data_IF_662239795748
#
_entry.id   IF_662239795748
#
_cell.length_a   1.000
_cell.length_b   1.000
_cell.length_c   1.000
_cell.angle_alpha   90.00
_cell.angle_beta   90.00
_cell.angle_gamma   90.00
#
_symmetry.space_group_name_H-M   'P 1'
#
loop_
_entity.id
_entity.type
_entity.pdbx_description
1 polymer ?
2 non-polymer ?
3 non-polymer ?
4 non-polymer ?
5 water ?
#
# COMPACT_ATOMS: atom_id res chain seq x y z
N UNK A 1 15.16 -9.02 -16.85
CA UNK A 1 15.92 -7.80 -17.10
C UNK A 1 15.12 -6.58 -16.68
N UNK A 2 14.25 -6.09 -17.57
CA UNK A 2 13.46 -4.90 -17.31
C UNK A 2 12.17 -5.27 -16.58
N UNK A 3 11.48 -4.24 -16.08
CA UNK A 3 10.44 -4.45 -15.08
C UNK A 3 9.25 -5.22 -15.65
N UNK A 4 8.78 -4.85 -16.83
CA UNK A 4 7.65 -5.56 -17.41
C UNK A 4 7.98 -7.02 -17.65
N UNK A 5 9.25 -7.32 -17.99
CA UNK A 5 9.66 -8.70 -18.11
C UNK A 5 9.65 -9.41 -16.77
N UNK A 6 10.23 -8.77 -15.75
CA UNK A 6 10.31 -9.36 -14.41
C UNK A 6 8.92 -9.68 -13.87
N UNK A 7 7.94 -8.83 -14.16
CA UNK A 7 6.57 -9.10 -13.72
C UNK A 7 6.04 -10.40 -14.30
N UNK A 8 6.51 -10.78 -15.48
CA UNK A 8 5.99 -11.97 -16.12
C UNK A 8 6.80 -13.20 -15.73
N UNK A 9 8.12 -13.08 -15.64
CA UNK A 9 8.96 -14.27 -15.48
C UNK A 9 9.59 -14.40 -14.10
N UNK A 10 9.44 -13.41 -13.22
CA UNK A 10 10.04 -13.48 -11.90
C UNK A 10 9.10 -14.13 -10.88
N UNK A 11 9.69 -14.90 -9.99
CA UNK A 11 8.91 -15.71 -9.07
C UNK A 11 8.62 -17.07 -9.67
N UNK A 12 7.98 -17.91 -8.86
CA UNK A 12 7.61 -19.25 -9.28
C UNK A 12 6.10 -19.30 -9.46
N UNK A 13 5.65 -19.21 -10.71
CA UNK A 13 4.22 -19.12 -11.00
C UNK A 13 3.80 -20.16 -12.04
N UNK A 14 4.54 -21.26 -12.14
CA UNK A 14 4.16 -22.38 -12.98
C UNK A 14 4.21 -23.64 -12.15
N UNK A 15 3.76 -24.74 -12.72
CA UNK A 15 3.73 -26.02 -12.02
C UNK A 15 4.89 -26.87 -12.51
N UNK A 16 5.82 -27.17 -11.61
CA UNK A 16 6.94 -28.02 -11.98
C UNK A 16 6.47 -29.42 -12.39
N UNK A 17 5.40 -29.91 -11.75
CA UNK A 17 4.93 -31.28 -11.96
C UNK A 17 4.31 -31.45 -13.35
N UNK A 18 3.21 -30.74 -13.64
CA UNK A 18 2.53 -30.90 -14.94
C UNK A 18 3.02 -29.95 -16.01
N UNK A 19 3.79 -28.92 -15.66
CA UNK A 19 4.14 -27.90 -16.63
C UNK A 19 3.09 -26.82 -16.82
N UNK A 20 1.97 -26.89 -16.10
CA UNK A 20 0.92 -25.87 -16.20
C UNK A 20 1.53 -24.48 -16.08
N UNK A 21 1.23 -23.61 -17.05
CA UNK A 21 1.87 -22.30 -17.09
C UNK A 21 1.28 -21.31 -16.10
N UNK A 22 0.31 -21.71 -15.28
CA UNK A 22 -0.21 -20.91 -14.19
C UNK A 22 -0.14 -21.73 -12.92
N UNK A 23 -0.11 -21.04 -11.78
CA UNK A 23 0.00 -21.71 -10.49
C UNK A 23 -1.27 -22.49 -10.19
N UNK A 24 -1.18 -23.78 -9.88
CA UNK A 24 -2.38 -24.53 -9.49
C UNK A 24 -2.97 -23.99 -8.20
N UNK A 25 -4.29 -24.09 -8.09
CA UNK A 25 -5.01 -23.64 -6.90
C UNK A 25 -5.15 -24.81 -5.96
N UNK A 26 -4.36 -24.82 -4.88
CA UNK A 26 -4.36 -25.94 -3.93
C UNK A 26 -5.43 -25.67 -2.87
N UNK A 27 -6.67 -25.95 -3.24
CA UNK A 27 -7.80 -25.80 -2.33
C UNK A 27 -7.80 -27.04 -1.45
N UNK A 28 -6.91 -27.02 -0.46
CA UNK A 28 -6.59 -28.17 0.38
C UNK A 28 -6.06 -27.69 1.72
N UNK A 29 -6.21 -28.54 2.74
CA UNK A 29 -5.83 -28.21 4.11
C UNK A 29 -4.68 -29.03 4.65
N UNK A 30 -4.47 -30.25 4.15
CA UNK A 30 -3.47 -31.14 4.71
C UNK A 30 -2.88 -32.02 3.60
N UNK A 31 -1.83 -32.76 3.93
CA UNK A 31 -0.99 -33.39 2.92
C UNK A 31 -0.52 -34.76 3.40
N UNK A 32 -0.56 -35.73 2.48
CA UNK A 32 -0.03 -37.06 2.72
C UNK A 32 1.43 -37.01 3.11
N UNK A 33 1.79 -37.79 4.12
CA UNK A 33 3.18 -38.04 4.47
C UNK A 33 3.53 -39.49 4.13
N UNK A 34 4.64 -39.68 3.41
CA UNK A 34 5.06 -41.04 3.08
C UNK A 34 5.56 -41.77 4.31
N UNK A 35 6.28 -41.08 5.19
CA UNK A 35 6.61 -41.58 6.52
C UNK A 35 6.43 -40.44 7.48
N UNK A 36 6.30 -40.77 8.77
CA UNK A 36 6.19 -39.75 9.80
C UNK A 36 7.37 -38.80 9.67
N UNK A 37 7.09 -37.55 9.25
CA UNK A 37 8.10 -36.52 9.10
C UNK A 37 8.59 -36.32 7.68
N UNK A 38 8.26 -37.21 6.76
CA UNK A 38 8.70 -37.09 5.37
C UNK A 38 7.65 -36.32 4.60
N UNK A 39 7.93 -35.05 4.33
CA UNK A 39 7.07 -34.23 3.52
C UNK A 39 7.57 -34.29 2.07
N UNK A 40 6.65 -34.60 1.15
CA UNK A 40 7.03 -34.84 -0.25
C UNK A 40 7.68 -33.62 -0.87
N UNK A 41 7.08 -32.44 -0.66
CA UNK A 41 7.59 -31.20 -1.21
C UNK A 41 7.58 -30.10 -0.15
N UNK A 42 7.64 -30.48 1.12
CA UNK A 42 7.74 -29.55 2.21
C UNK A 42 6.42 -29.13 2.84
N UNK A 43 5.30 -29.64 2.35
CA UNK A 43 4.00 -29.22 2.83
C UNK A 43 3.45 -30.25 3.81
N UNK A 44 2.77 -29.77 4.85
CA UNK A 44 2.10 -30.67 5.80
C UNK A 44 0.79 -30.14 6.33
N UNK A 45 0.55 -28.82 6.34
CA UNK A 45 -0.69 -28.24 6.84
C UNK A 45 -0.81 -26.83 6.27
N UNK A 46 -1.95 -26.55 5.64
CA UNK A 46 -2.05 -25.38 4.77
C UNK A 46 -1.90 -24.05 5.53
N UNK A 47 -2.23 -24.01 6.83
CA UNK A 47 -2.00 -22.78 7.59
C UNK A 47 -0.50 -22.46 7.63
N UNK A 48 0.31 -23.49 7.90
CA UNK A 48 1.76 -23.32 7.93
C UNK A 48 2.29 -22.96 6.54
N UNK A 49 1.88 -23.69 5.51
CA UNK A 49 2.26 -23.38 4.14
C UNK A 49 1.29 -24.07 3.20
N UNK A 50 1.02 -23.39 2.08
CA UNK A 50 0.14 -23.84 1.01
C UNK A 50 0.86 -23.43 -0.27
N UNK A 51 0.92 -24.31 -1.28
CA UNK A 51 1.74 -24.01 -2.46
C UNK A 51 1.25 -22.84 -3.29
N UNK A 52 -0.06 -22.58 -3.32
CA UNK A 52 -0.53 -21.39 -4.02
C UNK A 52 -0.12 -20.12 -3.28
N UNK A 53 -0.30 -20.11 -1.95
CA UNK A 53 0.20 -18.98 -1.17
C UNK A 53 1.69 -18.83 -1.34
N UNK A 54 2.41 -19.96 -1.43
CA UNK A 54 3.86 -19.89 -1.58
C UNK A 54 4.23 -19.24 -2.90
N UNK A 55 3.46 -19.53 -3.95
CA UNK A 55 3.70 -18.88 -5.24
C UNK A 55 3.57 -17.37 -5.12
N UNK A 56 2.50 -16.90 -4.47
CA UNK A 56 2.33 -15.43 -4.40
C UNK A 56 3.40 -14.82 -3.51
N UNK A 57 3.79 -15.50 -2.44
CA UNK A 57 4.85 -15.00 -1.58
C UNK A 57 6.17 -14.86 -2.33
N UNK A 58 6.51 -15.86 -3.15
CA UNK A 58 7.72 -15.74 -3.95
C UNK A 58 7.61 -14.59 -4.93
N UNK A 59 6.39 -14.29 -5.38
CA UNK A 59 6.24 -13.17 -6.31
C UNK A 59 6.55 -11.85 -5.60
N UNK A 60 5.92 -11.62 -4.44
CA UNK A 60 6.15 -10.34 -3.76
C UNK A 60 7.60 -10.22 -3.33
N UNK A 61 8.22 -11.33 -2.89
CA UNK A 61 9.64 -11.28 -2.53
C UNK A 61 10.49 -10.89 -3.73
N UNK A 62 10.22 -11.50 -4.90
CA UNK A 62 11.01 -11.16 -6.09
C UNK A 62 10.80 -9.71 -6.51
N UNK A 63 9.56 -9.24 -6.45
CA UNK A 63 9.24 -7.91 -6.99
C UNK A 63 9.83 -6.81 -6.11
N UNK A 64 10.02 -7.07 -4.82
CA UNK A 64 10.62 -6.10 -3.91
C UNK A 64 12.11 -6.36 -3.67
N UNK A 65 12.73 -7.27 -4.42
CA UNK A 65 14.14 -7.67 -4.21
C UNK A 65 14.40 -8.10 -2.77
N UNK A 66 13.42 -8.76 -2.17
CA UNK A 66 13.59 -9.38 -0.87
C UNK A 66 13.92 -10.85 -0.98
N UNK A 67 13.89 -11.52 0.15
CA UNK A 67 14.18 -12.94 0.20
C UNK A 67 13.00 -13.76 0.68
N UNK A 68 12.07 -13.17 1.41
CA UNK A 68 10.98 -13.89 2.03
C UNK A 68 9.69 -13.11 1.81
N UNK A 69 8.65 -13.80 1.34
CA UNK A 69 7.33 -13.23 1.20
C UNK A 69 6.33 -13.88 2.13
N UNK A 70 5.29 -13.11 2.49
CA UNK A 70 4.22 -13.56 3.38
C UNK A 70 2.92 -12.97 2.88
N UNK A 71 1.87 -13.81 2.80
CA UNK A 71 0.57 -13.39 2.32
C UNK A 71 -0.45 -13.51 3.45
N UNK A 72 -1.12 -12.41 3.76
CA UNK A 72 -2.09 -12.33 4.84
C UNK A 72 -3.47 -12.05 4.28
N UNK A 73 -4.49 -12.32 5.12
CA UNK A 73 -5.87 -12.23 4.72
C UNK A 73 -6.34 -10.81 4.40
N UNK A 74 -5.53 -9.80 4.65
CA UNK A 74 -5.86 -8.41 4.38
C UNK A 74 -4.61 -7.57 4.63
N UNK A 75 -4.66 -6.32 4.16
CA UNK A 75 -3.60 -5.39 4.53
C UNK A 75 -3.46 -5.19 6.03
N UNK A 76 -4.59 -5.02 6.74
CA UNK A 76 -4.43 -4.76 8.18
C UNK A 76 -3.93 -6.00 8.89
N UNK A 77 -4.17 -7.19 8.34
CA UNK A 77 -3.60 -8.39 8.96
C UNK A 77 -2.09 -8.43 8.76
N UNK A 78 -1.60 -8.01 7.58
CA UNK A 78 -0.16 -7.86 7.41
C UNK A 78 0.41 -6.88 8.44
N UNK A 79 -0.28 -5.76 8.63
CA UNK A 79 0.21 -4.74 9.55
C UNK A 79 0.21 -5.26 10.98
N UNK A 80 -0.87 -5.92 11.41
CA UNK A 80 -0.89 -6.50 12.76
C UNK A 80 0.21 -7.54 12.94
N UNK A 81 0.44 -8.37 11.93
CA UNK A 81 1.56 -9.31 12.00
C UNK A 81 2.87 -8.58 12.26
N UNK A 82 3.12 -7.50 11.54
CA UNK A 82 4.39 -6.80 11.70
C UNK A 82 4.48 -6.13 13.07
N UNK A 83 3.38 -5.50 13.52
CA UNK A 83 3.37 -4.87 14.84
C UNK A 83 3.60 -5.90 15.93
N UNK A 84 3.20 -7.14 15.69
CA UNK A 84 3.39 -8.18 16.69
C UNK A 84 4.85 -8.63 16.80
N UNK A 85 5.75 -8.08 16.01
CA UNK A 85 7.16 -8.23 16.30
C UNK A 85 7.55 -7.56 17.62
N UNK A 86 6.71 -6.68 18.15
CA UNK A 86 7.01 -5.91 19.35
C UNK A 86 6.41 -6.57 20.60
N UNK A 87 6.86 -6.10 21.76
CA UNK A 87 6.38 -6.53 23.07
C UNK A 87 5.76 -5.34 23.79
N UNK A 88 4.96 -5.64 24.81
CA UNK A 88 4.48 -4.59 25.70
C UNK A 88 5.64 -3.74 26.20
N UNK A 89 5.40 -2.43 26.28
CA UNK A 89 6.43 -1.49 26.63
C UNK A 89 7.23 -0.96 25.47
N UNK A 90 7.19 -1.63 24.31
CA UNK A 90 7.86 -1.13 23.12
C UNK A 90 7.09 0.03 22.51
N UNK A 91 7.82 0.86 21.76
CA UNK A 91 7.30 2.10 21.24
C UNK A 91 7.52 2.13 19.73
N UNK A 92 6.52 2.62 19.00
CA UNK A 92 6.57 2.67 17.54
C UNK A 92 6.26 4.08 17.04
N UNK A 93 7.07 4.58 16.11
CA UNK A 93 6.85 5.85 15.43
C UNK A 93 6.14 5.59 14.10
N UNK A 94 5.05 6.31 13.85
CA UNK A 94 4.32 6.27 12.58
C UNK A 94 4.21 7.69 12.03
N UNK A 95 4.13 7.80 10.70
CA UNK A 95 3.91 9.12 10.13
C UNK A 95 2.52 9.62 10.51
N UNK A 96 2.41 10.93 10.71
CA UNK A 96 1.31 11.51 11.48
C UNK A 96 -0.03 11.28 10.81
N UNK A 97 -0.07 11.24 9.47
CA UNK A 97 -1.31 11.05 8.72
C UNK A 97 -1.45 9.63 8.19
N UNK A 98 -0.93 8.64 8.92
CA UNK A 98 -0.97 7.26 8.47
C UNK A 98 -2.42 6.82 8.23
N UNK A 99 -2.58 5.78 7.40
CA UNK A 99 -3.89 5.23 7.07
C UNK A 99 -4.78 5.08 8.30
N UNK A 100 -6.05 5.45 8.14
CA UNK A 100 -6.97 5.39 9.26
C UNK A 100 -7.08 4.02 9.90
N UNK A 101 -7.10 2.96 9.09
CA UNK A 101 -7.15 1.62 9.66
C UNK A 101 -5.91 1.28 10.46
N UNK A 102 -4.74 1.74 9.98
CA UNK A 102 -3.50 1.55 10.72
C UNK A 102 -3.56 2.26 12.06
N UNK A 103 -3.94 3.54 12.04
CA UNK A 103 -4.06 4.31 13.28
C UNK A 103 -5.01 3.64 14.26
N UNK A 104 -6.16 3.19 13.75
CA UNK A 104 -7.15 2.55 14.62
C UNK A 104 -6.60 1.27 15.23
N UNK A 105 -5.96 0.43 14.41
CA UNK A 105 -5.34 -0.78 14.94
C UNK A 105 -4.37 -0.46 16.07
N UNK A 106 -3.45 0.49 15.83
CA UNK A 106 -2.43 0.80 16.83
C UNK A 106 -3.05 1.37 18.10
N UNK A 107 -3.91 2.40 17.98
CA UNK A 107 -4.32 3.15 19.16
C UNK A 107 -5.50 2.53 19.90
N UNK A 108 -6.28 1.65 19.26
CA UNK A 108 -7.44 1.07 19.92
C UNK A 108 -7.31 -0.42 20.16
N UNK A 109 -6.30 -1.08 19.57
CA UNK A 109 -6.10 -2.50 19.80
C UNK A 109 -4.74 -2.68 20.46
N UNK A 110 -3.66 -2.26 19.81
CA UNK A 110 -2.35 -2.62 20.32
C UNK A 110 -1.93 -1.82 21.55
N UNK A 111 -2.49 -0.62 21.79
CA UNK A 111 -2.17 0.06 23.04
C UNK A 111 -2.76 -0.67 24.23
N UNK A 112 -3.85 -1.42 24.02
CA UNK A 112 -4.34 -2.26 25.12
C UNK A 112 -3.39 -3.40 25.44
N UNK A 113 -2.43 -3.68 24.55
CA UNK A 113 -1.37 -4.65 24.82
C UNK A 113 -0.06 -3.97 25.16
N UNK A 114 -0.10 -2.70 25.56
CA UNK A 114 1.09 -2.02 26.04
C UNK A 114 2.02 -1.53 24.95
N UNK A 115 1.60 -1.57 23.68
CA UNK A 115 2.38 -0.94 22.64
C UNK A 115 2.13 0.56 22.71
N UNK A 116 3.20 1.34 22.75
CA UNK A 116 3.06 2.79 22.74
C UNK A 116 3.35 3.32 21.34
N UNK A 117 2.57 4.31 20.93
CA UNK A 117 2.59 4.80 19.55
C UNK A 117 2.70 6.32 19.56
N UNK A 118 3.59 6.85 18.72
CA UNK A 118 3.72 8.28 18.51
C UNK A 118 3.64 8.63 17.03
N UNK A 119 2.78 9.58 16.69
CA UNK A 119 2.61 10.07 15.32
C UNK A 119 3.48 11.31 15.13
N UNK A 120 4.35 11.29 14.13
CA UNK A 120 5.22 12.43 13.88
C UNK A 120 5.17 12.80 12.41
N UNK A 121 5.50 14.05 12.11
CA UNK A 121 5.59 14.52 10.73
C UNK A 121 6.94 14.08 10.20
N UNK A 122 6.94 12.95 9.51
CA UNK A 122 8.17 12.39 8.96
C UNK A 122 8.62 13.07 7.67
N UNK A 123 7.88 14.06 7.16
CA UNK A 123 8.36 14.83 6.01
C UNK A 123 9.67 15.56 6.31
N UNK A 124 9.96 15.83 7.57
CA UNK A 124 11.29 16.23 8.01
C UNK A 124 11.83 15.09 8.87
N UNK A 125 12.89 14.42 8.39
CA UNK A 125 13.33 13.20 9.05
C UNK A 125 13.91 13.46 10.44
N UNK A 126 14.37 14.68 10.71
CA UNK A 126 14.83 14.96 12.07
C UNK A 126 13.70 14.88 13.09
N UNK A 127 12.45 15.03 12.66
CA UNK A 127 11.33 14.74 13.55
C UNK A 127 11.46 13.35 14.13
N UNK A 128 11.82 12.37 13.29
CA UNK A 128 11.98 11.01 13.78
C UNK A 128 13.03 10.98 14.87
N UNK A 129 14.17 11.62 14.62
CA UNK A 129 15.25 11.62 15.60
C UNK A 129 14.78 12.22 16.92
N UNK A 130 13.91 13.24 16.86
CA UNK A 130 13.46 13.84 18.12
C UNK A 130 12.53 12.90 18.86
N UNK A 131 11.71 12.15 18.12
CA UNK A 131 10.69 11.33 18.76
C UNK A 131 11.23 10.01 19.30
N UNK A 132 12.47 9.65 18.96
CA UNK A 132 13.02 8.40 19.44
C UNK A 132 13.14 8.43 20.96
N UNK A 133 12.56 7.44 21.60
CA UNK A 133 12.69 7.15 23.02
C UNK A 133 13.64 5.98 23.23
N UNK A 134 14.06 5.74 24.46
CA UNK A 134 14.82 4.50 24.73
C UNK A 134 14.01 3.23 24.43
N UNK A 135 12.68 3.26 24.54
CA UNK A 135 11.84 2.10 24.27
C UNK A 135 11.38 1.98 22.81
N UNK A 136 11.77 2.88 21.90
CA UNK A 136 11.30 2.78 20.53
C UNK A 136 11.98 1.62 19.81
N UNK A 137 11.18 0.75 19.18
CA UNK A 137 11.72 -0.39 18.45
C UNK A 137 11.33 -0.43 16.98
N UNK A 138 10.32 0.31 16.56
CA UNK A 138 9.84 0.24 15.19
C UNK A 138 9.59 1.64 14.65
N UNK A 139 9.94 1.82 13.38
CA UNK A 139 9.63 3.02 12.60
C UNK A 139 8.79 2.57 11.42
N UNK A 140 7.59 3.14 11.28
CA UNK A 140 6.59 2.71 10.30
C UNK A 140 6.21 3.89 9.42
N UNK A 141 6.44 3.79 8.12
CA UNK A 141 6.37 4.91 7.18
C UNK A 141 5.49 4.52 5.99
N UNK A 142 4.47 5.31 5.68
CA UNK A 142 3.86 5.32 4.35
C UNK A 142 4.42 6.48 3.54
N UNK A 143 4.75 6.22 2.28
CA UNK A 143 5.02 7.35 1.41
C UNK A 143 4.65 6.94 -0.02
N UNK A 144 3.82 7.74 -0.72
CA UNK A 144 3.15 8.91 -0.15
C UNK A 144 1.90 8.51 0.61
N UNK A 145 1.37 9.42 1.42
CA UNK A 145 0.32 9.15 2.39
C UNK A 145 -1.05 9.51 1.86
N UNK A 146 -2.08 9.11 2.60
CA UNK A 146 -3.46 9.39 2.22
C UNK A 146 -4.07 10.41 3.18
N UNK A 147 -4.87 11.37 2.69
CA UNK A 147 -5.18 11.65 1.27
C UNK A 147 -4.42 12.83 0.69
N UNK A 148 -3.41 13.36 1.39
CA UNK A 148 -2.70 14.54 0.89
C UNK A 148 -1.33 14.20 0.31
N UNK A 149 -0.96 12.91 0.28
CA UNK A 149 0.21 12.47 -0.46
C UNK A 149 1.49 13.14 0.02
N UNK A 150 1.70 13.13 1.34
CA UNK A 150 2.97 13.60 1.88
C UNK A 150 4.04 12.55 1.63
N UNK A 151 5.22 13.02 1.26
CA UNK A 151 6.36 12.19 0.88
C UNK A 151 7.34 12.15 2.06
N UNK A 152 7.84 10.96 2.38
CA UNK A 152 8.86 10.78 3.41
C UNK A 152 10.13 10.22 2.78
N UNK A 153 11.29 10.74 3.19
CA UNK A 153 12.56 10.28 2.66
C UNK A 153 12.83 8.87 3.19
N UNK A 154 12.75 7.88 2.31
CA UNK A 154 12.85 6.47 2.72
C UNK A 154 14.28 6.14 3.12
N UNK A 155 15.24 6.57 2.30
CA UNK A 155 16.64 6.21 2.55
C UNK A 155 17.14 6.78 3.88
N UNK A 156 16.80 8.04 4.16
CA UNK A 156 17.21 8.62 5.44
C UNK A 156 16.48 7.95 6.60
N UNK A 157 15.19 7.63 6.43
CA UNK A 157 14.50 6.90 7.48
C UNK A 157 15.19 5.57 7.77
N UNK A 158 15.68 4.90 6.72
CA UNK A 158 16.38 3.64 6.91
C UNK A 158 17.67 3.85 7.69
N UNK A 159 18.44 4.87 7.33
CA UNK A 159 19.69 5.15 8.05
C UNK A 159 19.43 5.45 9.52
N UNK A 160 18.50 6.36 9.79
CA UNK A 160 18.09 6.66 11.16
C UNK A 160 17.71 5.38 11.89
N UNK A 161 16.85 4.56 11.28
CA UNK A 161 16.41 3.33 11.94
C UNK A 161 17.58 2.40 12.26
N UNK A 162 18.53 2.26 11.33
CA UNK A 162 19.65 1.38 11.60
C UNK A 162 20.49 1.92 12.73
N UNK A 163 20.73 3.23 12.75
CA UNK A 163 21.61 3.80 13.76
C UNK A 163 21.04 3.64 15.16
N UNK A 164 19.72 3.74 15.30
CA UNK A 164 19.09 3.63 16.62
C UNK A 164 18.53 2.25 16.90
N UNK A 165 18.89 1.25 16.10
CA UNK A 165 18.42 -0.12 16.31
C UNK A 165 16.92 -0.30 16.19
N UNK A 166 16.30 0.28 15.17
CA UNK A 166 14.86 0.17 14.94
C UNK A 166 14.60 -0.72 13.74
N UNK A 167 13.55 -1.54 13.83
CA UNK A 167 12.99 -2.19 12.66
C UNK A 167 12.27 -1.14 11.81
N UNK A 168 12.75 -0.92 10.59
CA UNK A 168 12.08 0.00 9.67
C UNK A 168 11.09 -0.74 8.78
N UNK A 169 9.91 -0.15 8.60
CA UNK A 169 8.80 -0.71 7.84
C UNK A 169 8.26 0.37 6.91
N UNK A 170 8.02 0.02 5.65
CA UNK A 170 7.34 0.92 4.72
C UNK A 170 6.09 0.25 4.17
N UNK A 171 4.96 0.93 4.33
CA UNK A 171 3.72 0.60 3.65
C UNK A 171 3.83 1.17 2.24
N UNK A 172 4.15 0.31 1.28
CA UNK A 172 4.44 0.70 -0.10
C UNK A 172 3.21 0.55 -1.00
N UNK A 173 2.01 0.53 -0.42
CA UNK A 173 0.79 0.26 -1.18
C UNK A 173 0.62 1.23 -2.34
N UNK A 174 0.75 2.53 -2.06
CA UNK A 174 0.41 3.55 -3.05
C UNK A 174 1.35 3.54 -4.24
N UNK A 175 2.62 3.19 -4.03
CA UNK A 175 3.57 3.22 -5.13
C UNK A 175 3.69 1.88 -5.87
N UNK A 176 3.44 0.75 -5.17
CA UNK A 176 3.63 -0.62 -5.67
C UNK A 176 5.10 -0.94 -5.93
N UNK A 177 5.47 -2.21 -6.00
CA UNK A 177 6.87 -2.55 -6.33
C UNK A 177 7.29 -2.09 -7.71
N UNK A 178 6.35 -1.71 -8.57
CA UNK A 178 6.74 -1.31 -9.91
C UNK A 178 7.50 0.01 -9.93
N UNK A 179 7.32 0.86 -8.91
CA UNK A 179 7.88 2.21 -8.92
C UNK A 179 8.77 2.54 -7.73
N UNK A 180 8.72 1.76 -6.65
CA UNK A 180 9.40 2.11 -5.42
C UNK A 180 9.73 0.83 -4.68
N UNK A 181 11.00 0.63 -4.35
CA UNK A 181 11.47 -0.60 -3.70
C UNK A 181 12.16 -0.24 -2.39
N UNK A 182 11.41 -0.16 -1.29
CA UNK A 182 12.02 0.26 -0.03
C UNK A 182 13.16 -0.65 0.43
N UNK A 183 13.10 -1.96 0.16
CA UNK A 183 14.18 -2.82 0.63
C UNK A 183 15.50 -2.45 -0.02
N UNK A 184 15.46 -1.96 -1.27
CA UNK A 184 16.68 -1.52 -1.95
C UNK A 184 17.29 -0.30 -1.29
N UNK A 185 16.54 0.40 -0.46
CA UNK A 185 17.01 1.62 0.19
C UNK A 185 17.29 1.42 1.66
N UNK A 186 17.41 0.16 2.11
CA UNK A 186 17.83 -0.14 3.47
C UNK A 186 16.70 -0.46 4.44
N UNK A 187 15.44 -0.47 3.98
CA UNK A 187 14.33 -0.73 4.89
C UNK A 187 14.31 -2.21 5.26
N UNK A 188 13.95 -2.50 6.51
CA UNK A 188 13.92 -3.89 6.94
C UNK A 188 12.75 -4.65 6.32
N UNK A 189 11.56 -4.07 6.35
CA UNK A 189 10.32 -4.76 5.97
C UNK A 189 9.47 -3.84 5.09
N UNK A 190 8.93 -4.39 4.00
CA UNK A 190 8.00 -3.66 3.14
C UNK A 190 6.68 -4.42 3.12
N UNK A 191 5.57 -3.69 3.17
CA UNK A 191 4.26 -4.33 3.12
C UNK A 191 3.33 -3.61 2.16
N UNK A 192 2.21 -4.26 1.86
CA UNK A 192 1.23 -3.81 0.89
C UNK A 192 -0.17 -4.29 1.28
N UNK A 193 -1.15 -3.41 1.12
CA UNK A 193 -2.52 -3.86 0.90
C UNK A 193 -2.63 -4.28 -0.56
N UNK A 194 -2.51 -5.59 -0.81
CA UNK A 194 -2.69 -6.08 -2.18
C UNK A 194 -4.12 -5.95 -2.64
N UNK A 195 -5.02 -5.55 -1.74
CA UNK A 195 -6.40 -5.24 -2.04
C UNK A 195 -6.47 -4.15 -3.11
N UNK A 196 -5.43 -3.31 -3.16
CA UNK A 196 -5.43 -2.14 -4.04
C UNK A 196 -4.77 -2.51 -5.37
N UNK A 197 -3.65 -1.88 -5.72
CA UNK A 197 -3.07 -2.00 -7.07
C UNK A 197 -2.59 -3.41 -7.48
N UNK A 198 -2.01 -4.15 -6.53
CA UNK A 198 -1.39 -5.43 -6.86
C UNK A 198 -2.42 -6.41 -7.43
N UNK A 199 -3.47 -6.71 -6.66
CA UNK A 199 -4.57 -7.46 -7.21
C UNK A 199 -5.19 -6.72 -8.39
N UNK A 200 -5.44 -5.43 -8.21
CA UNK A 200 -5.71 -4.53 -9.30
C UNK A 200 -7.10 -4.58 -9.87
N UNK A 201 -7.95 -5.50 -9.41
CA UNK A 201 -9.25 -5.72 -10.05
C UNK A 201 -10.41 -5.68 -9.05
N UNK A 202 -10.18 -5.17 -7.84
CA UNK A 202 -11.23 -5.01 -6.82
C UNK A 202 -11.92 -6.31 -6.50
N UNK A 203 -11.16 -7.41 -6.44
CA UNK A 203 -11.83 -8.67 -6.19
C UNK A 203 -11.09 -9.56 -5.21
N UNK A 204 -10.07 -9.02 -4.53
CA UNK A 204 -9.33 -9.72 -3.48
C UNK A 204 -9.03 -8.74 -2.36
N UNK A 205 -9.31 -9.13 -1.13
CA UNK A 205 -8.79 -8.45 0.06
C UNK A 205 -7.61 -9.27 0.55
N UNK A 206 -6.43 -8.65 0.61
CA UNK A 206 -5.20 -9.38 0.88
C UNK A 206 -4.08 -8.42 1.29
N UNK A 207 -3.13 -8.95 2.06
CA UNK A 207 -1.92 -8.21 2.38
C UNK A 207 -0.67 -9.00 2.00
N UNK A 208 0.40 -8.28 1.69
CA UNK A 208 1.66 -8.92 1.34
C UNK A 208 2.81 -8.24 2.09
N UNK A 209 3.79 -9.04 2.51
CA UNK A 209 4.97 -8.58 3.24
C UNK A 209 6.22 -9.21 2.62
N UNK A 210 7.25 -8.40 2.41
CA UNK A 210 8.55 -8.92 1.98
C UNK A 210 9.67 -8.40 2.88
N UNK A 211 10.68 -9.26 3.06
CA UNK A 211 11.89 -8.87 3.80
C UNK A 211 13.10 -9.64 3.25
N UNK A 212 14.29 -9.10 3.51
CA UNK A 212 15.55 -9.78 3.26
C UNK A 212 16.21 -10.28 4.53
N UNK A 213 15.60 -10.04 5.67
CA UNK A 213 16.17 -10.36 6.97
C UNK A 213 15.70 -11.74 7.39
N UNK A 214 16.65 -12.69 7.49
CA UNK A 214 16.30 -14.07 7.85
C UNK A 214 15.63 -14.14 9.22
N UNK A 215 16.13 -13.38 10.20
CA UNK A 215 15.58 -13.49 11.56
C UNK A 215 14.21 -12.83 11.64
N UNK A 216 14.05 -11.66 11.05
CA UNK A 216 12.73 -11.07 10.95
C UNK A 216 11.77 -11.97 10.19
N UNK A 217 12.25 -12.63 9.14
CA UNK A 217 11.39 -13.55 8.38
C UNK A 217 10.94 -14.72 9.25
N UNK A 218 11.85 -15.27 10.05
CA UNK A 218 11.50 -16.38 10.95
C UNK A 218 10.47 -15.94 11.99
N UNK A 219 10.61 -14.72 12.50
CA UNK A 219 9.63 -14.24 13.48
C UNK A 219 8.27 -13.98 12.83
N UNK A 220 8.26 -13.39 11.65
CA UNK A 220 7.01 -13.21 10.91
C UNK A 220 6.34 -14.54 10.64
N UNK A 221 7.11 -15.55 10.21
CA UNK A 221 6.52 -16.85 9.92
C UNK A 221 5.92 -17.45 11.18
N UNK A 222 6.61 -17.30 12.31
CA UNK A 222 6.06 -17.80 13.57
C UNK A 222 4.76 -17.08 13.93
N UNK A 223 4.72 -15.77 13.77
CA UNK A 223 3.52 -15.00 14.07
C UNK A 223 2.38 -15.39 13.13
N UNK A 224 2.68 -15.55 11.84
CA UNK A 224 1.64 -15.91 10.89
C UNK A 224 1.08 -17.29 11.20
N UNK A 225 1.94 -18.22 11.56
CA UNK A 225 1.46 -19.57 11.88
C UNK A 225 0.72 -19.61 13.20
N UNK A 226 1.03 -18.71 14.14
CA UNK A 226 0.36 -18.79 15.44
C UNK A 226 -0.90 -17.95 15.54
N UNK A 227 -0.98 -16.81 14.83
CA UNK A 227 -2.19 -16.00 14.84
C UNK A 227 -3.06 -16.19 13.60
N UNK A 228 -2.52 -16.76 12.52
CA UNK A 228 -3.33 -17.40 11.49
C UNK A 228 -4.08 -16.51 10.54
N UNK A 229 -3.62 -15.28 10.31
CA UNK A 229 -4.23 -14.40 9.33
C UNK A 229 -3.74 -14.65 7.91
N UNK A 230 -3.78 -15.93 7.47
CA UNK A 230 -3.23 -16.35 6.18
C UNK A 230 -4.21 -16.05 5.04
N UNK A 231 -3.66 -15.76 3.87
CA UNK A 231 -4.47 -15.66 2.65
C UNK A 231 -4.76 -17.05 2.12
N UNK A 232 -6.00 -17.27 1.65
CA UNK A 232 -6.40 -18.55 1.09
C UNK A 232 -5.87 -18.76 -0.32
N UNK A 233 -5.94 -20.01 -0.80
CA UNK A 233 -5.35 -20.31 -2.12
C UNK A 233 -6.03 -19.63 -3.31
N UNK A 234 -7.36 -19.52 -3.30
CA UNK A 234 -8.04 -18.87 -4.42
C UNK A 234 -7.66 -17.40 -4.51
N UNK A 235 -7.58 -16.71 -3.36
CA UNK A 235 -7.18 -15.31 -3.38
C UNK A 235 -5.72 -15.15 -3.76
N UNK A 236 -4.85 -16.05 -3.29
CA UNK A 236 -3.47 -16.01 -3.74
C UNK A 236 -3.38 -16.14 -5.25
N UNK A 237 -4.16 -17.06 -5.84
CA UNK A 237 -4.13 -17.23 -7.29
C UNK A 237 -4.57 -15.95 -8.00
N UNK A 238 -5.70 -15.38 -7.56
CA UNK A 238 -6.17 -14.14 -8.17
C UNK A 238 -5.16 -13.01 -8.02
N UNK A 239 -4.38 -13.01 -6.92
CA UNK A 239 -3.34 -12.01 -6.75
C UNK A 239 -2.22 -12.18 -7.78
N UNK A 240 -1.66 -13.40 -7.88
CA UNK A 240 -0.64 -13.67 -8.90
C UNK A 240 -1.14 -13.23 -10.29
N UNK A 241 -2.38 -13.61 -10.62
CA UNK A 241 -2.93 -13.28 -11.93
C UNK A 241 -3.02 -11.76 -12.11
N UNK A 242 -3.49 -11.04 -11.09
CA UNK A 242 -3.60 -9.60 -11.21
C UNK A 242 -2.25 -8.92 -11.34
N UNK A 243 -1.25 -9.45 -10.65
CA UNK A 243 0.05 -8.80 -10.66
C UNK A 243 0.67 -8.88 -12.05
N UNK A 244 0.33 -9.93 -12.83
CA UNK A 244 0.84 -10.01 -14.21
C UNK A 244 0.73 -8.68 -14.98
N UNK A 245 -0.38 -7.97 -14.86
CA UNK A 245 -0.58 -6.74 -15.62
C UNK A 245 -0.22 -5.45 -14.84
N UNK A 246 0.45 -5.57 -13.69
CA UNK A 246 0.69 -4.40 -12.84
C UNK A 246 1.40 -3.30 -13.62
N UNK A 247 2.44 -3.64 -14.38
CA UNK A 247 3.21 -2.61 -15.06
C UNK A 247 2.38 -1.86 -16.09
N UNK A 248 1.67 -2.62 -16.95
CA UNK A 248 0.81 -1.98 -17.95
C UNK A 248 -0.23 -1.09 -17.30
N UNK A 249 -0.84 -1.57 -16.20
CA UNK A 249 -1.87 -0.79 -15.53
C UNK A 249 -1.28 0.48 -14.94
N UNK A 250 -0.20 0.37 -14.16
CA UNK A 250 0.40 1.55 -13.55
C UNK A 250 0.85 2.56 -14.59
N UNK A 251 1.34 2.09 -15.74
CA UNK A 251 1.82 3.06 -16.74
C UNK A 251 0.65 3.81 -17.37
N UNK A 252 -0.45 3.10 -17.67
CA UNK A 252 -1.64 3.80 -18.14
C UNK A 252 -2.13 4.81 -17.11
N UNK A 253 -2.22 4.37 -15.84
CA UNK A 253 -2.65 5.23 -14.75
C UNK A 253 -1.78 6.47 -14.66
N UNK A 254 -0.47 6.32 -14.89
CA UNK A 254 0.44 7.46 -14.79
C UNK A 254 0.25 8.44 -15.95
N UNK A 255 0.03 7.93 -17.17
CA UNK A 255 -0.26 8.83 -18.30
C UNK A 255 -1.51 9.68 -18.00
N UNK A 256 -2.56 9.01 -17.51
CA UNK A 256 -3.76 9.78 -17.18
C UNK A 256 -3.51 10.73 -16.00
N UNK A 257 -2.68 10.34 -15.03
CA UNK A 257 -2.43 11.21 -13.88
C UNK A 257 -1.80 12.52 -14.33
N UNK A 258 -0.75 12.44 -15.16
CA UNK A 258 -0.12 13.65 -15.67
C UNK A 258 -1.15 14.55 -16.36
N UNK A 259 -1.95 13.98 -17.26
CA UNK A 259 -2.90 14.84 -18.00
C UNK A 259 -3.98 15.41 -17.08
N UNK A 260 -4.51 14.60 -16.17
CA UNK A 260 -5.55 15.07 -15.26
C UNK A 260 -5.01 16.19 -14.36
N UNK A 261 -3.75 16.09 -13.94
CA UNK A 261 -3.19 17.14 -13.07
C UNK A 261 -3.04 18.45 -13.84
N UNK A 262 -2.61 18.39 -15.10
CA UNK A 262 -2.61 19.61 -15.92
C UNK A 262 -4.01 20.24 -15.96
N UNK A 263 -5.02 19.42 -16.25
CA UNK A 263 -6.40 19.92 -16.27
C UNK A 263 -6.79 20.56 -14.94
N UNK A 264 -6.51 19.87 -13.82
CA UNK A 264 -6.96 20.37 -12.52
C UNK A 264 -6.29 21.69 -12.16
N UNK A 265 -4.99 21.79 -12.42
CA UNK A 265 -4.29 23.04 -12.14
C UNK A 265 -4.82 24.18 -12.99
N UNK A 266 -5.31 23.89 -14.21
CA UNK A 266 -5.84 24.98 -15.02
C UNK A 266 -7.28 25.38 -14.66
N UNK A 267 -8.01 24.56 -13.93
CA UNK A 267 -9.45 24.79 -13.87
C UNK A 267 -9.81 25.80 -12.77
N UNK A 268 -10.77 26.68 -13.06
CA UNK A 268 -11.12 27.73 -12.07
C UNK A 268 -11.82 27.21 -10.84
N UNK A 269 -12.61 26.14 -10.95
CA UNK A 269 -13.36 25.60 -9.83
C UNK A 269 -12.53 24.69 -8.94
N UNK A 270 -11.21 24.71 -9.07
CA UNK A 270 -10.29 23.84 -8.34
C UNK A 270 -9.24 24.72 -7.70
N UNK A 271 -9.05 24.56 -6.39
CA UNK A 271 -8.00 25.30 -5.69
C UNK A 271 -6.74 24.45 -5.59
N UNK A 272 -6.42 23.94 -4.41
CA UNK A 272 -5.17 23.21 -4.25
C UNK A 272 -5.26 21.79 -4.79
N UNK A 273 -4.14 21.33 -5.35
CA UNK A 273 -4.00 19.96 -5.86
C UNK A 273 -2.84 19.30 -5.12
N UNK A 274 -3.08 18.08 -4.64
CA UNK A 274 -2.10 17.32 -3.86
C UNK A 274 -1.64 16.10 -4.65
N UNK A 275 -0.37 16.10 -5.07
CA UNK A 275 0.26 14.97 -5.74
C UNK A 275 1.78 15.18 -5.84
N UNK A 276 2.58 14.13 -5.59
CA UNK A 276 4.03 14.30 -5.55
C UNK A 276 4.66 14.68 -6.87
N UNK A 277 3.92 14.59 -8.00
CA UNK A 277 4.48 14.97 -9.30
C UNK A 277 4.60 16.47 -9.46
N UNK A 278 3.73 17.24 -8.77
CA UNK A 278 3.79 18.69 -8.82
C UNK A 278 5.10 19.17 -8.21
N UNK A 279 5.82 20.03 -8.94
CA UNK A 279 7.15 20.45 -8.52
C UNK A 279 7.13 21.31 -7.26
N UNK A 280 6.00 21.95 -6.96
CA UNK A 280 5.86 22.74 -5.74
C UNK A 280 5.55 21.89 -4.52
N UNK A 281 5.29 20.59 -4.72
CA UNK A 281 4.95 19.69 -3.62
C UNK A 281 6.15 19.47 -2.71
N UNK A 282 5.89 19.47 -1.40
CA UNK A 282 6.94 19.22 -0.42
C UNK A 282 7.62 17.88 -0.68
N UNK A 283 8.96 17.91 -0.74
CA UNK A 283 9.78 16.71 -0.98
C UNK A 283 9.52 16.08 -2.35
N UNK A 284 9.19 16.91 -3.35
CA UNK A 284 9.06 16.39 -4.71
C UNK A 284 10.40 15.82 -5.18
N UNK A 285 11.50 16.51 -4.88
CA UNK A 285 12.83 16.03 -5.19
C UNK A 285 13.09 14.67 -4.54
N UNK A 286 12.66 14.52 -3.28
CA UNK A 286 12.90 13.28 -2.56
C UNK A 286 12.15 12.13 -3.22
N UNK A 287 10.87 12.35 -3.52
CA UNK A 287 10.09 11.31 -4.20
C UNK A 287 10.77 10.92 -5.49
N UNK A 288 11.19 11.91 -6.28
CA UNK A 288 11.82 11.55 -7.54
C UNK A 288 13.09 10.75 -7.32
N UNK A 289 13.80 11.02 -6.24
CA UNK A 289 15.03 10.28 -5.94
C UNK A 289 14.75 8.85 -5.50
N UNK A 290 13.57 8.53 -4.99
CA UNK A 290 13.33 7.19 -4.48
C UNK A 290 12.29 6.40 -5.28
N UNK A 291 11.66 6.99 -6.29
CA UNK A 291 10.69 6.31 -7.11
C UNK A 291 10.88 6.74 -8.55
N UNK A 292 10.48 5.89 -9.49
CA UNK A 292 10.56 6.27 -10.90
C UNK A 292 9.17 6.30 -11.55
N UNK A 293 8.16 6.63 -10.75
CA UNK A 293 6.83 6.88 -11.26
C UNK A 293 5.98 7.41 -10.14
N UNK A 294 4.67 7.35 -10.33
CA UNK A 294 3.75 8.03 -9.43
C UNK A 294 2.59 7.14 -9.04
N UNK A 295 2.01 7.46 -7.88
CA UNK A 295 0.78 6.81 -7.50
C UNK A 295 -0.38 7.39 -8.31
N UNK A 296 -1.47 6.63 -8.39
CA UNK A 296 -2.66 7.05 -9.11
C UNK A 296 -3.68 7.78 -8.26
N UNK A 297 -3.35 8.06 -7.00
CA UNK A 297 -4.23 8.79 -6.08
C UNK A 297 -3.91 10.27 -6.21
N UNK A 298 -4.94 11.07 -6.44
CA UNK A 298 -4.85 12.52 -6.47
C UNK A 298 -5.91 13.08 -5.54
N UNK A 299 -5.60 14.19 -4.86
CA UNK A 299 -6.60 14.94 -4.12
C UNK A 299 -6.58 16.39 -4.57
N UNK A 300 -7.76 17.00 -4.54
CA UNK A 300 -7.88 18.41 -4.94
C UNK A 300 -9.09 19.03 -4.27
N UNK A 301 -9.01 20.34 -4.02
CA UNK A 301 -10.07 21.10 -3.38
C UNK A 301 -11.07 21.67 -4.39
N UNK A 302 -12.36 21.39 -4.19
CA UNK A 302 -13.42 22.22 -4.77
C UNK A 302 -13.94 23.13 -3.66
N UNK A 303 -15.04 23.86 -3.94
CA UNK A 303 -15.47 24.94 -3.06
C UNK A 303 -15.97 24.44 -1.71
N UNK A 304 -16.79 23.39 -1.72
CA UNK A 304 -17.52 23.01 -0.52
C UNK A 304 -18.16 21.65 -0.75
N UNK A 305 -18.92 21.19 0.24
CA UNK A 305 -19.52 19.87 0.21
C UNK A 305 -20.40 19.68 -1.02
N UNK A 306 -21.26 20.65 -1.32
CA UNK A 306 -22.23 20.35 -2.37
C UNK A 306 -21.63 20.48 -3.76
N UNK A 307 -20.56 21.27 -3.93
CA UNK A 307 -19.77 21.18 -5.16
C UNK A 307 -19.16 19.78 -5.32
N UNK A 308 -18.68 19.18 -4.23
CA UNK A 308 -18.11 17.83 -4.31
C UNK A 308 -19.18 16.81 -4.70
N UNK A 309 -20.35 16.90 -4.08
CA UNK A 309 -21.42 15.97 -4.42
C UNK A 309 -21.89 16.17 -5.86
N UNK A 310 -22.00 17.43 -6.30
CA UNK A 310 -22.34 17.71 -7.69
C UNK A 310 -21.30 17.10 -8.62
N UNK A 311 -20.02 17.32 -8.33
CA UNK A 311 -18.93 16.74 -9.11
C UNK A 311 -19.12 15.23 -9.24
N UNK A 312 -19.29 14.55 -8.12
CA UNK A 312 -19.46 13.10 -8.15
C UNK A 312 -20.59 12.71 -9.08
N UNK A 313 -21.73 13.40 -8.99
CA UNK A 313 -22.86 12.92 -9.76
C UNK A 313 -22.84 13.41 -11.22
N UNK A 314 -21.98 14.37 -11.55
CA UNK A 314 -21.85 14.83 -12.92
C UNK A 314 -20.91 13.96 -13.76
N UNK A 315 -19.94 13.30 -13.13
CA UNK A 315 -18.99 12.48 -13.87
C UNK A 315 -19.66 11.20 -14.37
N UNK A 316 -19.31 10.79 -15.59
CA UNK A 316 -19.77 9.50 -16.10
C UNK A 316 -18.79 8.35 -15.84
N UNK A 317 -17.49 8.64 -15.69
CA UNK A 317 -16.48 7.59 -15.60
C UNK A 317 -15.78 7.51 -14.25
N UNK A 318 -16.21 8.30 -13.26
CA UNK A 318 -15.66 8.21 -11.90
C UNK A 318 -16.71 7.63 -10.98
N UNK A 319 -16.37 6.53 -10.33
CA UNK A 319 -17.31 5.71 -9.57
C UNK A 319 -17.19 5.97 -8.07
N UNK A 320 -18.33 6.07 -7.39
CA UNK A 320 -18.36 6.35 -5.96
C UNK A 320 -18.30 5.03 -5.20
N UNK A 321 -17.14 4.75 -4.61
CA UNK A 321 -16.95 3.53 -3.84
C UNK A 321 -15.71 3.71 -2.96
N UNK A 322 -15.60 2.85 -1.96
CA UNK A 322 -14.37 2.75 -1.13
C UNK A 322 -13.27 2.02 -1.93
N UNK A 323 -12.06 2.14 -1.41
CA UNK A 323 -10.80 1.53 -1.92
C UNK A 323 -10.16 2.39 -3.01
N UNK A 324 -8.98 1.99 -3.41
CA UNK A 324 -8.26 2.67 -4.52
C UNK A 324 -7.49 1.62 -5.34
N UNK A 325 -6.96 1.95 -6.51
CA UNK A 325 -6.26 0.90 -7.26
C UNK A 325 -7.13 -0.10 -8.03
N UNK A 326 -8.31 0.30 -8.50
CA UNK A 326 -9.17 -0.56 -9.32
C UNK A 326 -8.84 -0.37 -10.81
N UNK A 327 -9.47 -1.16 -11.69
CA UNK A 327 -9.36 -0.82 -13.10
C UNK A 327 -10.25 0.38 -13.40
N UNK A 328 -11.35 0.54 -12.65
CA UNK A 328 -12.19 1.72 -12.70
C UNK A 328 -11.56 2.89 -11.96
N UNK A 329 -11.87 4.10 -12.42
CA UNK A 329 -11.49 5.29 -11.64
C UNK A 329 -12.50 5.49 -10.52
N UNK A 330 -11.99 5.77 -9.32
CA UNK A 330 -12.82 5.89 -8.12
C UNK A 330 -12.74 7.30 -7.56
N UNK A 331 -13.86 7.77 -7.00
CA UNK A 331 -13.94 9.11 -6.45
C UNK A 331 -14.57 9.04 -5.07
N UNK A 332 -14.16 9.96 -4.20
CA UNK A 332 -14.54 9.93 -2.79
C UNK A 332 -14.32 11.30 -2.17
N UNK A 333 -14.96 11.51 -1.02
CA UNK A 333 -14.84 12.74 -0.24
C UNK A 333 -14.39 12.38 1.16
N UNK A 334 -13.09 12.44 1.45
CA UNK A 334 -12.60 12.03 2.77
C UNK A 334 -13.38 12.61 3.93
N UNK A 335 -13.70 13.91 3.89
CA UNK A 335 -14.35 14.55 5.04
C UNK A 335 -15.67 13.88 5.40
N UNK A 336 -16.28 13.16 4.47
CA UNK A 336 -17.53 12.47 4.73
C UNK A 336 -17.39 10.96 4.85
N UNK A 337 -16.34 10.37 4.30
CA UNK A 337 -16.26 8.93 4.15
C UNK A 337 -15.13 8.29 4.94
N UNK A 338 -14.06 9.01 5.21
CA UNK A 338 -12.93 8.46 5.95
C UNK A 338 -12.53 9.30 7.15
N UNK A 339 -12.90 10.58 7.20
CA UNK A 339 -12.52 11.45 8.32
C UNK A 339 -13.74 12.08 8.98
N UNK A 340 -14.91 11.44 8.85
CA UNK A 340 -16.16 12.03 9.34
C UNK A 340 -16.27 12.04 10.85
N UNK A 341 -15.56 11.17 11.55
CA UNK A 341 -15.62 11.15 13.01
C UNK A 341 -14.79 12.26 13.63
N UNK A 342 -13.82 12.79 12.89
CA UNK A 342 -12.99 13.89 13.39
C UNK A 342 -13.83 15.17 13.41
N UNK A 343 -13.79 15.94 14.49
CA UNK A 343 -14.51 17.22 14.51
C UNK A 343 -14.10 18.11 13.34
N UNK A 344 -15.05 18.95 12.91
CA UNK A 344 -14.91 19.67 11.65
C UNK A 344 -13.72 20.61 11.64
N UNK A 345 -13.41 21.24 12.78
CA UNK A 345 -12.35 22.23 12.77
C UNK A 345 -10.96 21.61 12.84
N UNK A 346 -10.84 20.40 13.39
CA UNK A 346 -9.56 19.70 13.23
C UNK A 346 -9.44 19.14 11.81
N UNK A 347 -10.56 18.78 11.17
CA UNK A 347 -10.52 18.46 9.75
C UNK A 347 -9.97 19.62 8.95
N UNK A 348 -10.54 20.81 9.14
CA UNK A 348 -10.04 22.01 8.46
C UNK A 348 -8.57 22.25 8.79
N UNK A 349 -8.20 22.10 10.06
CA UNK A 349 -6.79 22.26 10.47
C UNK A 349 -5.88 21.36 9.65
N UNK A 350 -6.28 20.10 9.45
CA UNK A 350 -5.43 19.12 8.78
C UNK A 350 -5.42 19.26 7.27
N UNK A 351 -6.29 20.10 6.71
CA UNK A 351 -6.42 20.22 5.27
C UNK A 351 -7.53 19.40 4.67
N UNK A 352 -8.25 18.63 5.50
CA UNK A 352 -9.37 17.82 5.03
C UNK A 352 -10.61 18.70 4.94
N UNK A 353 -10.59 19.67 4.03
CA UNK A 353 -11.70 20.58 3.86
C UNK A 353 -12.92 19.83 3.33
N UNK A 354 -14.10 20.46 3.46
CA UNK A 354 -15.33 19.81 3.00
C UNK A 354 -15.35 19.59 1.49
N UNK A 355 -14.60 20.37 0.73
CA UNK A 355 -14.51 20.20 -0.70
C UNK A 355 -13.30 19.43 -1.19
N UNK A 356 -12.57 18.77 -0.30
CA UNK A 356 -11.46 17.94 -0.74
C UNK A 356 -11.99 16.65 -1.36
N UNK A 357 -11.69 16.45 -2.63
CA UNK A 357 -12.06 15.24 -3.38
C UNK A 357 -10.80 14.42 -3.55
N UNK A 358 -10.94 13.11 -3.41
CA UNK A 358 -9.88 12.17 -3.75
C UNK A 358 -10.35 11.31 -4.91
N UNK A 359 -9.51 11.21 -5.94
CA UNK A 359 -9.74 10.29 -7.05
C UNK A 359 -8.60 9.29 -7.08
N UNK A 360 -8.93 8.04 -7.34
CA UNK A 360 -7.97 7.00 -7.67
C UNK A 360 -8.11 6.71 -9.16
N UNK A 361 -7.12 7.17 -9.95
CA UNK A 361 -7.15 7.02 -11.39
C UNK A 361 -7.09 5.56 -11.79
N UNK A 362 -7.97 5.17 -12.72
CA UNK A 362 -8.03 3.83 -13.26
C UNK A 362 -7.37 3.75 -14.62
N UNK A 363 -7.80 2.77 -15.42
CA UNK A 363 -7.13 2.50 -16.68
C UNK A 363 -8.01 2.83 -17.89
N UNK A 364 -9.04 3.66 -17.70
CA UNK A 364 -9.84 4.15 -18.81
C UNK A 364 -8.96 5.01 -19.71
N UNK A 365 -9.52 5.34 -20.89
CA UNK A 365 -8.80 6.19 -21.81
C UNK A 365 -8.47 7.52 -21.16
N UNK A 366 -7.21 7.98 -21.32
CA UNK A 366 -6.77 9.21 -20.68
C UNK A 366 -7.68 10.39 -21.04
N UNK A 367 -7.90 10.60 -22.33
CA UNK A 367 -8.67 11.76 -22.77
C UNK A 367 -10.09 11.69 -22.24
N UNK A 368 -10.67 10.50 -22.17
CA UNK A 368 -12.00 10.37 -21.57
C UNK A 368 -12.00 10.79 -20.09
N UNK A 369 -10.98 10.40 -19.32
CA UNK A 369 -10.96 10.77 -17.90
C UNK A 369 -10.75 12.26 -17.72
N UNK A 370 -9.83 12.85 -18.49
CA UNK A 370 -9.65 14.31 -18.47
C UNK A 370 -10.95 15.02 -18.84
N UNK A 371 -11.56 14.64 -19.98
CA UNK A 371 -12.74 15.34 -20.47
C UNK A 371 -13.93 15.18 -19.53
N UNK A 372 -14.15 13.97 -19.03
CA UNK A 372 -15.28 13.72 -18.14
C UNK A 372 -15.14 14.53 -16.86
N UNK A 373 -13.96 14.50 -16.24
CA UNK A 373 -13.78 15.29 -15.03
C UNK A 373 -13.91 16.78 -15.32
N UNK A 374 -13.37 17.25 -16.45
CA UNK A 374 -13.42 18.69 -16.73
C UNK A 374 -14.85 19.15 -16.98
N UNK A 375 -15.61 18.42 -17.79
CA UNK A 375 -17.01 18.79 -18.01
C UNK A 375 -17.80 18.74 -16.70
N UNK A 376 -17.48 17.81 -15.80
CA UNK A 376 -18.18 17.81 -14.51
C UNK A 376 -17.79 19.03 -13.67
N UNK A 377 -16.51 19.41 -13.70
CA UNK A 377 -16.07 20.59 -12.98
C UNK A 377 -16.70 21.87 -13.54
N UNK A 378 -16.91 21.90 -14.85
CA UNK A 378 -17.50 23.07 -15.52
C UNK A 378 -18.94 23.34 -15.08
N UNK A 379 -19.61 22.37 -14.45
CA UNK A 379 -20.95 22.59 -13.90
C UNK A 379 -20.95 23.19 -12.50
N UNK A 380 -19.81 23.62 -11.97
CA UNK A 380 -19.75 24.13 -10.59
C UNK A 380 -19.83 25.65 -10.50
X LIG B 1 7.32 -21.48 -4.54
X LIG C 1 16.39 -7.68 -12.31
X LIG C 1 15.46 -6.53 -12.02
X LIG C 1 16.13 -9.18 -10.27
X LIG C 1 15.51 -10.37 -9.98
X LIG C 1 14.09 -11.96 -11.50
X LIG C 1 13.60 -12.13 -12.81
X LIG C 1 13.89 -11.16 -13.77
X LIG C 1 14.64 -10.06 -13.46
X LIG C 1 15.13 -9.90 -12.15
X LIG C 1 14.86 -10.85 -11.17
X LIG C 1 15.89 -8.89 -11.60
X LIG C 1 15.43 -6.08 -10.78
X LIG C 1 14.76 -6.07 -12.92
X LIG C 1 13.22 -11.39 -15.53
X LIG D 1 19.13 -4.53 4.45
X LIG E 1 13.03 2.55 -5.22
X LIG F 1 -12.47 1.75 4.67
X LIG F 1 -11.40 2.77 4.89
X LIG F 1 -10.60 3.11 3.63
X LIG F 1 -10.25 1.94 2.85
X LIG F 1 -11.29 0.98 2.64
X LIG F 1 -11.94 0.58 3.95
X LIG F 1 -9.14 1.98 1.91
X LIG F 1 -9.00 3.29 1.12
X LIG F 1 -7.98 4.11 1.67
X LIG F 1 -13.05 1.22 5.92
X LIG F 1 -12.40 1.78 7.19
X LIG F 1 -10.97 0.77 7.71
X LIG F 1 -11.46 -0.55 8.06
X LIG F 1 -10.34 1.40 8.86
X LIG F 1 -9.98 0.63 6.64
#
# INVERSE_FOLDING_TARGET
SNKKTKLIHGGHTTDDYTGAVTTPIYQTSTYLQDDIGDLRQGYEYSRTANPTRSSVESVIATLENGKHGFAFSSGVAAISAVVMLLDKGDHIILNSDVYGGTARALTKVFTRFGIEVDFVDTTHTDSIVQAIRPTTKMLFIETPSNPLLRVTDIKKSAEIAKEHGLISVVDNTFMTPYYQNPLDLGIDIVLHSATKYLGGHSDVVAGLVATSDDKLAERLAFISNSTGGILGPQDSYLLVRGIKTLGLRMEQINRSVIEIIKMLQAHPAVQQVFHPSIESHLNHDVHMAQADGHTGVIAFEVKNTESAKQLIKATSYYTLAESLGAVESLISVPALMTHASIPADIRAKEGITDGLVRISVGIEDTEDLVDDLKQALDTL
LB6 BR
LB6 C10 C11 C2 C3 C4 C5 C6 C7 C8 C9 N1 N2 O1 BR
NA NA
NA NA
EPE N1 C2 C3 N4 C5 C6 C7 C8 O8 C9 C10 S O1S O2S O3S
#
